data_IF_673049960261
#
_entry.id   IF_673049960261
#
_cell.length_a   1.000
_cell.length_b   1.000
_cell.length_c   1.000
_cell.angle_alpha   90.00
_cell.angle_beta   90.00
_cell.angle_gamma   90.00
#
_symmetry.space_group_name_H-M   'P 1'
#
loop_
_entity.id
_entity.type
_entity.pdbx_description
1 polymer ?
#
# COMPACT_ATOMS: atom_id res chain seq x y z
N UNK A 1 -15.83 -10.60 -15.54
CA UNK A 1 -15.61 -9.24 -14.90
C UNK A 1 -14.53 -8.39 -15.57
N UNK A 2 -14.14 -7.81 -14.56
CA UNK A 2 -12.82 -7.13 -15.22
C UNK A 2 -12.28 -6.37 -13.98
N UNK A 3 -10.91 -5.72 -13.92
CA UNK A 3 -10.18 -5.90 -12.96
C UNK A 3 -9.05 -4.63 -13.14
N UNK A 4 -9.17 -3.38 -12.79
CA UNK A 4 -8.63 -2.37 -13.20
C UNK A 4 -7.62 -1.45 -12.14
N UNK A 5 -6.43 -1.91 -12.09
CA UNK A 5 -5.24 -1.46 -11.85
C UNK A 5 -4.45 -0.42 -12.14
N UNK A 6 -3.82 0.16 -11.40
CA UNK A 6 -2.78 1.51 -12.21
C UNK A 6 -1.26 1.47 -12.96
N UNK A 7 -0.44 0.18 -12.37
CA UNK A 7 0.60 -0.17 -12.76
C UNK A 7 0.95 -1.42 -12.07
N UNK A 8 2.31 -2.25 -13.03
CA UNK A 8 2.41 -3.39 -12.90
C UNK A 8 3.51 -3.39 -11.75
N UNK A 9 3.27 -2.48 -10.85
CA UNK A 9 4.47 -2.60 -9.61
C UNK A 9 4.12 -3.99 -8.87
N UNK A 10 5.13 -4.31 -8.04
CA UNK A 10 5.05 -5.48 -7.40
C UNK A 10 3.38 -5.54 -6.18
N UNK A 11 3.15 -4.34 -5.78
CA UNK A 11 1.73 -4.51 -5.86
C UNK A 11 0.46 -4.66 -6.42
N UNK A 12 0.63 -4.33 -7.29
CA UNK A 12 -0.38 -4.39 -8.67
C UNK A 12 -0.49 -5.81 -9.55
N UNK A 13 0.97 -6.16 -9.06
CA UNK A 13 1.38 -7.65 -9.15
C UNK A 13 0.61 -8.58 -8.88
N UNK A 14 1.00 -8.45 -7.43
CA UNK A 14 0.10 -9.09 -6.15
C UNK A 14 -1.30 -9.20 -6.05
N UNK A 15 -2.02 -8.00 -6.79
CA UNK A 15 -3.19 -7.12 -6.85
C UNK A 15 -3.99 -8.43 -7.70
N UNK A 16 -3.30 -8.38 -9.00
CA UNK A 16 -3.61 -9.00 -10.19
C UNK A 16 -3.79 -10.57 -9.90
N UNK A 17 -2.82 -10.87 -9.63
CA UNK A 17 -2.61 -12.57 -9.05
C UNK A 17 -3.88 -12.81 -8.21
N UNK A 18 -3.70 -12.33 -7.41
CA UNK A 18 -5.09 -12.78 -6.47
C UNK A 18 -6.08 -12.50 -6.74
N UNK A 19 -6.49 -11.49 -7.41
CA UNK A 19 -8.14 -11.42 -8.23
C UNK A 19 -8.12 -12.79 -9.74
N UNK A 20 -6.91 -12.96 -10.29
CA UNK A 20 -7.09 -14.10 -11.27
C UNK A 20 -7.12 -15.51 -10.48
N UNK A 21 -6.38 -15.53 -9.73
CA UNK A 21 -6.26 -17.31 -8.57
C UNK A 21 -8.05 -17.15 -8.23
N UNK A 22 -8.77 -15.86 -7.74
CA UNK A 22 -9.93 -15.83 -6.90
C UNK A 22 -10.89 -16.13 -8.21
N UNK A 23 -10.40 -15.44 -9.31
CA UNK A 23 -11.52 -15.82 -10.40
C UNK A 23 -11.54 -17.19 -10.80
N UNK A 24 -10.36 -18.01 -10.63
CA UNK A 24 -10.29 -19.38 -11.56
C UNK A 24 -11.33 -20.25 -10.55
N UNK A 25 -11.04 -19.63 -9.36
CA UNK A 25 -11.95 -21.05 -8.76
C UNK A 25 -13.69 -21.01 -8.69
N UNK A 26 -13.53 -19.49 -8.46
CA UNK A 26 -15.08 -19.20 -9.07
C UNK A 26 -15.76 -19.66 -10.56
N UNK A 27 -14.78 -20.32 -11.39
CA UNK A 27 -15.18 -20.41 -12.87
C UNK A 27 -15.39 -18.97 -13.83
N UNK A 28 -14.57 -17.72 -13.04
CA UNK A 28 -15.32 -16.51 -13.20
C UNK A 28 -14.09 -16.16 -14.51
N UNK A 29 -14.62 -15.98 -15.95
CA UNK A 29 -13.56 -14.66 -16.55
C UNK A 29 -13.25 -13.55 -16.44
N UNK A 30 -12.31 -12.94 -16.37
CA UNK A 30 -11.62 -11.91 -15.66
C UNK A 30 -10.50 -11.63 -16.62
N UNK A 31 -10.75 -10.34 -17.45
CA UNK A 31 -10.27 -9.05 -17.96
C UNK A 31 -9.00 -8.12 -17.18
N UNK A 32 -7.82 -7.98 -17.55
CA UNK A 32 -7.35 -6.89 -16.78
C UNK A 32 -6.47 -5.72 -17.19
N UNK A 33 -7.25 -4.56 -16.93
CA UNK A 33 -6.59 -3.16 -17.78
C UNK A 33 -5.43 -2.50 -16.52
N UNK A 34 -4.18 -2.21 -17.33
CA UNK A 34 -2.83 -1.89 -16.32
C UNK A 34 -3.27 -0.30 -16.80
N UNK A 35 -3.55 0.95 -16.02
CA UNK A 35 -4.13 2.12 -16.55
C UNK A 35 -2.13 3.09 -16.32
N UNK A 36 -1.46 1.91 -16.62
CA UNK A 36 0.13 2.57 -16.70
C UNK A 36 0.37 3.64 -15.65
N UNK A 37 -0.13 3.71 -14.33
CA UNK A 37 0.43 5.53 -13.84
C UNK A 37 -0.78 6.40 -14.31
N UNK A 38 -1.45 6.57 -15.19
CA UNK A 38 -2.14 7.49 -15.89
C UNK A 38 -3.37 7.52 -15.91
N UNK A 39 -4.38 8.92 -15.37
CA UNK A 39 -5.92 8.58 -15.02
C UNK A 39 -6.57 8.77 -15.53
N UNK A 40 -6.12 9.31 -17.12
CA UNK A 40 -6.41 9.53 -17.60
C UNK A 40 -6.92 7.95 -18.68
N UNK A 41 -5.77 7.37 -18.71
CA UNK A 41 -5.88 6.02 -19.44
C UNK A 41 -7.07 5.09 -18.88
N UNK A 42 -6.81 5.16 -17.59
CA UNK A 42 -7.44 4.54 -17.10
C UNK A 42 -8.91 4.84 -16.44
N UNK A 43 -9.52 5.93 -16.67
CA UNK A 43 -10.72 6.57 -17.03
C UNK A 43 -11.12 5.77 -18.18
N UNK A 44 -10.52 6.08 -19.58
CA UNK A 44 -10.77 5.45 -20.69
C UNK A 44 -10.62 3.91 -20.80
N UNK A 45 -9.88 3.34 -20.46
CA UNK A 45 -10.19 1.86 -20.06
C UNK A 45 -11.80 1.55 -19.98
N UNK A 46 -12.41 1.70 -18.33
CA UNK A 46 -13.21 1.64 -17.63
C UNK A 46 -14.64 2.21 -18.71
N UNK A 47 -14.55 3.52 -19.56
CA UNK A 47 -16.12 4.41 -20.56
C UNK A 47 -15.68 2.91 -21.78
N UNK A 48 -14.49 2.36 -21.77
CA UNK A 48 -14.65 1.48 -23.30
C UNK A 48 -15.15 0.21 -22.43
N UNK A 49 -15.04 -0.09 -21.22
CA UNK A 49 -15.31 -1.61 -20.66
C UNK A 49 -17.21 -1.37 -20.40
N UNK A 50 -17.42 -0.24 -20.22
CA UNK A 50 -18.50 0.02 -19.99
C UNK A 50 -19.54 -0.35 -21.60
N UNK A 51 -18.91 0.37 -22.42
CA UNK A 51 -19.65 0.80 -23.56
C UNK A 51 -19.70 -1.02 -24.36
N UNK A 52 -18.41 -1.17 -23.87
CA UNK A 52 -18.81 -2.87 -24.95
C UNK A 52 -20.37 -3.98 -24.13
N UNK A 53 -20.60 -3.54 -22.93
CA UNK A 53 -21.50 -4.12 -22.60
C UNK A 53 -21.17 -5.87 -22.12
N UNK A 54 -19.77 -6.27 -22.57
CA UNK A 54 -19.63 -7.28 -21.79
C UNK A 54 -19.60 -7.80 -19.99
N UNK A 55 -18.90 -6.87 -19.34
CA UNK A 55 -18.80 -7.05 -18.08
C UNK A 55 -19.85 -6.92 -17.24
N UNK A 56 -20.14 -7.55 -16.22
CA UNK A 56 -21.12 -7.67 -15.09
C UNK A 56 -20.46 -6.88 -14.07
N UNK A 57 -19.52 -6.80 -13.97
CA UNK A 57 -18.79 -6.52 -12.33
C UNK A 57 -17.20 -5.76 -12.55
N UNK A 58 -16.37 -4.97 -11.86
CA UNK A 58 -15.66 -4.37 -11.71
C UNK A 58 -14.99 -4.34 -10.54
N UNK A 59 -13.79 -5.06 -10.88
CA UNK A 59 -13.04 -4.84 -9.10
C UNK A 59 -11.87 -3.58 -9.58
N UNK A 60 -11.49 -2.50 -8.94
CA UNK A 60 -11.11 -0.96 -9.42
C UNK A 60 -10.21 -0.80 -8.23
N UNK A 61 -8.89 -0.54 -8.65
CA UNK A 61 -8.12 0.44 -7.62
C UNK A 61 -7.75 1.45 -8.32
N UNK A 62 -8.01 2.83 -7.93
CA UNK A 62 -8.50 3.65 -8.65
C UNK A 62 -6.90 4.48 -8.65
N UNK A 63 -5.81 5.16 -9.52
CA UNK A 63 -5.23 5.89 -9.25
C UNK A 63 -5.74 7.72 -8.71
N UNK A 64 -6.96 8.02 -8.84
CA UNK A 64 -7.75 9.00 -8.34
C UNK A 64 -8.90 9.01 -8.36
N UNK A 65 -9.50 8.96 -7.32
CA UNK A 65 -11.18 8.46 -7.14
C UNK A 65 -11.93 9.52 -7.65
N UNK A 66 -11.56 10.91 -6.98
CA UNK A 66 -12.67 12.01 -7.62
C UNK A 66 -12.77 11.88 -8.84
N UNK A 67 -11.46 11.49 -9.88
CA UNK A 67 -11.52 12.36 -11.38
C UNK A 67 -12.24 10.80 -11.90
N UNK A 68 -12.28 10.03 -11.28
CA UNK A 68 -12.78 8.66 -11.91
C UNK A 68 -14.50 8.76 -11.15
N UNK A 69 -14.82 9.11 -10.39
CA UNK A 69 -15.99 8.95 -9.44
C UNK A 69 -17.11 9.06 -10.72
N UNK A 70 -17.22 10.27 -11.65
CA UNK A 70 -18.60 10.17 -12.90
C UNK A 70 -18.70 8.73 -13.69
N UNK A 71 -17.31 8.20 -14.02
CA UNK A 71 -17.39 7.36 -15.09
C UNK A 71 -17.69 5.77 -14.55
N UNK A 72 -17.43 5.52 -12.71
CA UNK A 72 -17.61 4.33 -11.72
C UNK A 72 -19.16 4.71 -11.73
N UNK A 73 -19.97 5.85 -11.68
CA UNK A 73 -21.65 6.23 -11.42
C UNK A 73 -22.08 5.67 -12.97
N UNK A 74 -21.51 5.79 -13.83
CA UNK A 74 -22.03 5.37 -15.45
C UNK A 74 -22.07 4.05 -15.38
N UNK A 75 -20.77 3.06 -14.78
CA UNK A 75 -20.63 2.04 -14.92
C UNK A 75 -22.19 1.76 -13.74
N UNK A 76 -22.06 1.92 -12.70
CA UNK A 76 -23.37 1.59 -11.76
C UNK A 76 -24.69 2.00 -12.46
N UNK A 77 -24.58 2.69 -13.18
CA UNK A 77 -25.93 3.79 -13.72
C UNK A 77 -26.36 2.43 -15.24
N UNK A 78 -25.18 1.76 -15.55
CA UNK A 78 -25.65 0.72 -16.53
C UNK A 78 -25.43 -0.95 -15.68
N UNK A 79 -25.70 -1.04 -14.56
CA UNK A 79 -26.26 -2.25 -13.74
C UNK A 79 -24.62 -3.02 -13.50
N UNK A 80 -23.58 -2.46 -14.02
CA UNK A 80 -22.39 -3.11 -13.51
C UNK A 80 -22.42 -3.15 -11.97
N UNK A 81 -21.64 -4.21 -11.26
CA UNK A 81 -21.46 -3.85 -9.61
C UNK A 81 -20.11 -3.94 -9.66
N UNK A 82 -19.94 -2.68 -8.83
CA UNK A 82 -18.43 -1.82 -8.50
C UNK A 82 -17.94 -2.44 -7.32
N UNK A 83 -16.73 -3.09 -6.95
CA UNK A 83 -16.12 -2.73 -5.58
C UNK A 83 -14.25 -2.34 -5.80
N UNK A 84 -14.74 -1.94 -4.86
CA UNK A 84 -13.30 -0.64 -4.55
C UNK A 84 -12.28 -1.04 -4.08
N UNK A 85 -11.05 -0.76 -4.22
CA UNK A 85 -9.62 -1.48 -3.59
C UNK A 85 -8.94 -0.53 -2.78
N UNK A 86 -8.24 -0.61 -1.47
CA UNK A 86 -7.00 -0.10 -1.29
C UNK A 86 -7.58 0.63 0.06
N UNK A 87 -8.55 1.97 -0.42
CA UNK A 87 -9.01 2.56 0.20
C UNK A 87 -10.48 2.83 -0.12
N UNK A 88 -11.35 3.79 1.25
CA UNK A 88 -12.71 4.51 0.90
C UNK A 88 -12.44 4.81 -0.35
N UNK A 89 -13.65 4.95 -1.36
CA UNK A 89 -13.86 5.46 -2.13
C UNK A 89 -14.82 6.86 -1.92
N UNK A 90 -13.91 7.91 -2.56
CA UNK A 90 -14.50 9.46 -1.99
C UNK A 90 -13.26 10.28 -1.96
N UNK A 91 -14.09 11.70 -1.15
CA UNK A 91 -12.78 12.64 -0.92
C UNK A 91 -11.54 11.95 0.22
N UNK A 92 -10.34 12.90 -0.15
CA UNK A 92 -9.36 12.51 1.00
C UNK A 92 -9.86 12.68 2.38
N UNK A 93 -10.96 13.39 2.54
CA UNK A 93 -11.38 13.11 4.22
C UNK A 93 -12.02 11.83 4.37
N UNK A 94 -12.39 11.26 3.59
CA UNK A 94 -13.14 9.59 3.79
C UNK A 94 -11.97 9.03 3.58
N UNK A 95 -11.28 8.93 2.97
CA UNK A 95 -10.23 8.32 2.67
C UNK A 95 -9.35 8.11 3.84
N UNK A 96 -9.35 8.96 4.67
CA UNK A 96 -8.68 8.79 6.10
C UNK A 96 -9.12 8.17 6.87
N UNK A 97 -10.79 7.95 6.41
CA UNK A 97 -11.31 7.21 7.90
C UNK A 97 -11.49 6.00 6.78
N UNK A 98 -11.59 4.55 7.34
CA UNK A 98 -12.37 3.96 6.41
C UNK A 98 -13.38 3.90 7.29
N UNK A 99 -14.46 4.58 5.96
CA UNK A 99 -15.83 4.63 5.98
C UNK A 99 -16.38 4.35 4.72
N UNK A 100 -17.65 3.37 4.86
CA UNK A 100 -18.80 3.01 3.97
C UNK A 100 -18.56 4.05 2.89
N UNK A 101 -17.93 3.68 1.65
CA UNK A 101 -18.18 4.38 0.17
C UNK A 101 -20.15 4.59 -0.23
N UNK A 102 -20.39 5.23 -0.87
CA UNK A 102 -21.94 5.33 -1.25
C UNK A 102 -21.56 5.17 -2.72
N UNK A 103 -20.45 4.89 -3.00
CA UNK A 103 -20.37 4.85 -5.02
C UNK A 103 -20.07 3.20 -5.04
N UNK A 104 -18.97 2.67 -4.42
CA UNK A 104 -18.74 1.06 -4.24
C UNK A 104 -19.80 -0.14 -3.72
N UNK A 105 -20.63 -1.07 -4.41
CA UNK A 105 -20.94 -2.19 -3.62
C UNK A 105 -20.21 -2.68 -2.37
N UNK A 106 -19.20 -2.49 -2.27
CA UNK A 106 -18.19 -3.14 -1.72
C UNK A 106 -16.44 -1.98 -1.11
N UNK A 107 -16.30 -2.04 -0.78
CA UNK A 107 -14.53 -1.06 -0.29
C UNK A 107 -13.95 -2.39 0.79
N UNK A 108 -12.72 -2.84 0.21
CA UNK A 108 -11.50 -3.70 0.44
C UNK A 108 -10.44 -2.86 0.96
N UNK A 109 -10.32 -2.35 2.37
CA UNK A 109 -8.72 -1.87 2.46
C UNK A 109 -8.32 -1.56 3.43
N UNK A 110 -8.14 -0.67 3.43
CA UNK A 110 -7.57 0.32 5.30
C UNK A 110 -7.65 1.60 5.35
N UNK A 111 -7.27 2.15 6.17
CA UNK A 111 -7.38 3.68 6.65
C UNK A 111 -6.15 4.27 6.33
N UNK A 112 -6.23 4.92 5.60
CA UNK A 112 -4.87 6.22 5.29
C UNK A 112 -4.87 6.84 6.77
N UNK A 113 -5.50 6.87 7.48
CA UNK A 113 -5.38 7.84 8.71
C UNK A 113 -4.33 7.05 9.55
N UNK A 114 -5.07 5.45 9.89
CA UNK A 114 -4.39 4.72 10.36
C UNK A 114 -3.39 4.28 9.87
N UNK A 115 -2.80 4.07 8.90
CA UNK A 115 -1.11 4.01 7.94
C UNK A 115 -0.43 4.85 8.55
N UNK A 116 -1.33 6.38 8.78
CA UNK A 116 -0.18 7.34 8.92
C UNK A 116 0.26 7.43 10.84
N UNK A 117 -0.63 6.76 11.21
CA UNK A 117 -0.21 6.95 12.52
C UNK A 117 0.33 5.47 13.12
N UNK A 118 0.40 4.42 12.47
CA UNK A 118 1.29 3.61 12.71
C UNK A 118 2.40 3.53 12.01
N UNK A 119 2.67 4.47 11.00
CA UNK A 119 3.76 4.79 10.51
C UNK A 119 4.87 5.85 11.63
N UNK A 120 3.81 6.25 11.97
CA UNK A 120 4.46 7.69 12.63
C UNK A 120 5.02 7.43 14.26
N UNK A 121 4.23 6.02 14.34
CA UNK A 121 4.14 4.91 15.80
C UNK A 121 5.75 4.53 15.71
N UNK A 122 5.72 3.54 14.61
CA UNK A 122 7.01 2.74 14.41
C UNK A 122 8.18 3.61 14.07
N UNK A 123 8.32 4.91 13.29
CA UNK A 123 9.34 6.05 13.36
C UNK A 123 9.64 6.29 15.15
N UNK A 124 8.90 6.57 15.90
CA UNK A 124 9.09 6.82 16.71
C UNK A 124 9.94 6.11 17.84
N UNK A 125 9.29 4.51 17.91
CA UNK A 125 9.87 3.56 18.01
C UNK A 125 10.97 3.15 17.71
N UNK A 126 11.70 3.62 16.36
CA UNK A 126 12.83 3.15 15.89
C UNK A 126 13.80 4.48 16.54
N UNK A 127 13.15 5.40 16.04
CA UNK A 127 14.27 6.54 17.06
C UNK A 127 14.31 6.35 18.14
N UNK A 128 13.61 5.76 19.24
CA UNK A 128 13.68 5.56 20.36
C UNK A 128 14.93 4.29 20.35
N UNK A 129 14.81 3.54 19.51
CA UNK A 129 15.75 2.33 19.35
C UNK A 129 17.36 3.05 19.25
N UNK A 130 16.95 4.05 18.27
CA UNK A 130 18.84 4.76 17.23
C UNK A 130 19.41 5.62 18.46
N UNK A 131 18.45 6.74 18.93
CA UNK A 131 19.04 7.85 19.74
C UNK A 131 18.45 7.29 21.32
N UNK A 132 17.96 6.57 21.94
CA UNK A 132 17.18 7.00 22.93
C UNK A 132 16.46 8.11 23.10
N UNK A 133 16.58 9.12 24.41
CA UNK A 133 16.12 10.33 24.31
C UNK A 133 16.84 11.33 23.59
N UNK A 134 17.77 11.19 22.73
CA UNK A 134 18.46 12.21 22.29
C UNK A 134 17.43 12.36 20.77
N UNK A 135 18.21 13.37 20.10
CA UNK A 135 17.38 14.15 18.93
C UNK A 135 17.29 13.03 17.86
N UNK A 136 16.45 12.93 17.24
CA UNK A 136 16.09 11.83 16.11
C UNK A 136 16.37 12.81 14.46
N UNK A 137 16.98 12.37 13.72
CA UNK A 137 16.70 13.25 12.35
C UNK A 137 15.84 11.39 11.31
N UNK A 138 14.99 11.99 11.09
CA UNK A 138 14.39 10.93 10.25
C UNK A 138 14.31 11.82 8.76
N UNK A 139 14.53 10.59 7.61
CA UNK A 139 14.36 10.79 6.62
C UNK A 139 13.42 10.11 5.81
N UNK A 140 12.42 10.93 5.49
CA UNK A 140 11.61 10.40 4.88
C UNK A 140 11.06 10.06 3.04
N UNK A 141 11.33 8.85 2.33
CA UNK A 141 10.90 8.85 0.79
C UNK A 141 9.75 8.55 0.72
N UNK A 142 8.94 9.88 -0.03
CA UNK A 142 7.74 9.75 -0.60
C UNK A 142 7.55 8.96 -2.01
N UNK A 143 6.16 8.24 -2.79
CA UNK A 143 5.82 7.65 -3.35
C UNK A 143 5.86 8.28 -4.67
N UNK A 144 4.73 8.85 -5.42
CA UNK A 144 4.19 9.53 -6.38
C UNK A 144 4.15 11.09 -6.20
N UNK A 145 5.24 11.95 -6.83
CA UNK A 145 4.00 13.85 -7.02
C UNK A 145 2.91 13.51 -6.98
N UNK A 146 2.46 14.28 -6.11
CA UNK A 146 1.24 15.03 -6.23
C UNK A 146 0.12 13.52 -6.30
N UNK A 147 0.08 12.26 -5.78
CA UNK A 147 -0.56 11.30 -5.63
C UNK A 147 -1.19 11.61 -4.44
N UNK A 148 -2.66 11.96 -4.75
CA UNK A 148 -3.23 12.29 -3.16
C UNK A 148 -3.14 11.37 -2.11
N UNK A 149 -3.31 10.52 -1.76
CA UNK A 149 -3.06 9.52 -0.85
C UNK A 149 -2.00 9.76 -0.49
N UNK A 150 -0.97 9.74 -1.26
CA UNK A 150 0.58 10.03 -0.14
C UNK A 150 1.11 11.72 0.27
N UNK A 151 0.16 12.50 -0.43
CA UNK A 151 -0.31 14.35 0.21
C UNK A 151 -0.67 13.75 1.45
N UNK A 152 -1.80 13.37 1.81
CA UNK A 152 -2.58 13.24 2.71
C UNK A 152 -1.67 12.48 4.23
N UNK A 153 -0.88 11.07 3.75
CA UNK A 153 -0.22 10.88 4.54
C UNK A 153 1.22 12.04 5.19
N UNK A 154 1.72 12.45 3.87
CA UNK A 154 2.88 13.16 4.08
C UNK A 154 1.99 14.31 5.08
N UNK A 155 1.44 14.82 4.48
CA UNK A 155 0.72 16.52 5.70
C UNK A 155 0.78 16.13 6.79
N UNK A 156 -0.21 14.63 7.38
CA UNK A 156 0.21 13.90 8.58
C UNK A 156 0.89 13.92 9.50
N UNK A 157 1.79 13.22 8.84
CA UNK A 157 3.13 13.23 9.68
C UNK A 157 4.11 14.35 10.06
N UNK A 158 4.26 15.20 8.50
CA UNK A 158 4.97 16.56 8.79
C UNK A 158 4.27 17.47 9.79
N UNK A 159 2.78 17.20 9.85
CA UNK A 159 2.38 17.89 11.05
C UNK A 159 2.60 17.52 12.39
N UNK A 160 2.60 16.22 12.39
CA UNK A 160 2.48 15.50 13.70
C UNK A 160 4.38 15.89 13.89
N UNK A 161 5.30 15.72 13.13
CA UNK A 161 6.54 16.13 13.92
C UNK A 161 6.85 17.15 13.67
N UNK A 162 6.01 18.37 13.27
CA UNK A 162 6.36 20.27 13.42
C UNK A 162 5.78 20.28 14.90
N UNK A 163 5.27 19.58 16.00
CA UNK A 163 5.01 19.76 17.13
C UNK A 163 5.99 19.42 17.84
N UNK A 164 7.15 17.92 17.52
CA UNK A 164 7.82 17.21 18.51
C UNK A 164 9.36 17.82 18.35
N UNK A 165 9.98 18.95 19.45
CA UNK A 165 11.26 19.45 19.16
C UNK A 165 12.39 18.64 19.12
N UNK A 166 12.24 17.23 19.68
CA UNK A 166 13.34 16.27 19.73
C UNK A 166 13.59 15.37 18.28
N UNK A 167 12.67 15.92 17.29
CA UNK A 167 12.62 15.42 15.68
C UNK A 167 12.76 16.18 14.93
N UNK A 168 14.07 15.69 13.81
CA UNK A 168 13.87 16.37 12.67
C UNK A 168 13.08 15.59 10.98
N UNK A 169 12.11 16.04 10.87
CA UNK A 169 11.60 15.39 9.92
C UNK A 169 11.95 15.92 8.17
N UNK A 170 12.79 15.15 7.62
CA UNK A 170 12.65 15.78 6.14
C UNK A 170 12.12 14.55 5.23
N UNK A 171 11.38 15.44 4.68
CA UNK A 171 10.48 14.62 3.12
C UNK A 171 11.33 14.65 2.06
N UNK A 172 12.24 13.40 1.51
CA UNK A 172 13.22 13.77 0.53
C UNK A 172 12.06 13.86 -1.06
N UNK A 173 13.08 14.18 -2.43
CA UNK A 173 12.36 14.13 -3.31
C UNK A 173 11.56 12.68 -3.58
N UNK A 174 10.34 12.27 -4.29
CA UNK A 174 9.70 11.42 -4.51
C UNK A 174 10.62 9.86 -5.73
N UNK A 175 10.14 8.57 -4.60
CA UNK A 175 10.95 7.52 -5.17
C UNK A 175 10.06 6.83 -6.57
N UNK A 176 8.60 7.04 -7.07
CA UNK A 176 8.14 7.06 -7.89
C UNK A 176 7.76 5.51 -7.77
N UNK A 177 7.78 4.86 -6.35
CA UNK A 177 7.01 3.27 -6.39
C UNK A 177 8.16 2.43 -7.26
N UNK A 178 9.55 3.03 -7.82
CA UNK A 178 10.16 2.54 -7.97
C UNK A 178 11.59 2.00 -7.27
N UNK A 179 11.92 1.16 -7.38
CA UNK A 179 13.55 0.46 -6.78
C UNK A 179 14.81 1.63 -7.24
N UNK A 180 15.31 1.42 -8.41
CA UNK A 180 15.80 2.39 -9.22
C UNK A 180 16.01 3.79 -9.07
N UNK A 181 14.69 4.33 -9.15
CA UNK A 181 14.64 5.85 -8.86
C UNK A 181 14.87 6.13 -7.11
N UNK A 182 14.49 5.21 -6.38
CA UNK A 182 14.75 5.27 -4.97
C UNK A 182 15.97 5.37 -4.80
N UNK A 183 16.87 4.71 -5.46
CA UNK A 183 18.53 4.23 -4.92
C UNK A 183 19.07 5.63 -5.46
N UNK A 184 19.12 6.11 -6.62
CA UNK A 184 19.34 7.57 -6.92
C UNK A 184 19.32 8.61 -6.27
N UNK A 185 17.59 8.49 -5.57
CA UNK A 185 17.22 9.94 -4.76
C UNK A 185 17.66 9.49 -4.00
N UNK A 186 17.87 8.32 -3.14
CA UNK A 186 18.85 7.60 -1.64
C UNK A 186 19.89 8.51 -1.36
N UNK A 187 20.70 7.73 -2.82
CA UNK A 187 21.97 8.26 -2.36
C UNK A 187 22.49 9.72 -2.65
N UNK A 188 21.84 10.30 -3.47
CA UNK A 188 21.76 12.02 -3.61
C UNK A 188 21.95 12.50 -2.17
N UNK A 189 20.62 11.85 -1.20
CA UNK A 189 20.62 12.70 -0.46
C UNK A 189 21.59 12.17 1.00
N UNK A 190 21.35 11.08 1.08
CA UNK A 190 22.52 10.17 1.95
C UNK A 190 24.09 11.03 1.70
N UNK A 191 24.61 11.35 0.58
CA UNK A 191 25.52 11.60 0.18
C UNK A 191 25.85 12.94 1.03
N UNK A 192 24.68 13.84 0.61
CA UNK A 192 24.73 15.08 1.66
C UNK A 192 24.12 15.48 3.23
N UNK A 193 23.46 13.98 3.09
CA UNK A 193 22.92 14.23 5.44
C UNK A 193 23.55 12.64 5.54
N UNK A 194 24.59 13.22 6.50
CA UNK A 194 25.57 12.47 7.23
C UNK A 194 24.64 11.44 8.73
N UNK A 195 23.61 12.49 9.32
CA UNK A 195 23.57 12.34 10.52
C UNK A 195 21.70 11.98 10.42
N UNK A 196 21.57 10.99 9.70
CA UNK A 196 20.35 10.03 9.81
C UNK A 196 20.13 8.61 10.47
N UNK A 197 19.11 8.70 11.39
CA UNK A 197 19.02 7.80 12.24
C UNK A 197 17.77 7.01 11.54
N UNK A 198 16.66 7.22 11.71
CA UNK A 198 15.86 6.37 10.51
C UNK A 198 15.38 7.03 9.07
N UNK A 199 14.93 6.00 8.49
CA UNK A 199 14.75 6.43 7.09
C UNK A 199 13.47 5.41 7.09
N UNK A 200 12.48 5.92 6.39
CA UNK A 200 10.92 5.39 6.20
C UNK A 200 10.59 5.67 4.28
N UNK A 201 9.47 5.06 4.38
CA UNK A 201 9.39 5.12 2.91
C UNK A 201 7.92 4.99 2.86
N UNK A 202 7.56 4.79 1.58
CA UNK A 202 5.78 4.41 1.46
C UNK A 202 5.84 2.56 0.64
N UNK A 203 6.95 2.29 0.31
CA UNK A 203 7.29 1.20 -0.70
C UNK A 203 8.44 0.05 -0.23
N UNK A 204 8.15 -1.32 0.03
CA UNK A 204 9.41 -1.92 0.31
C UNK A 204 10.25 -2.13 -1.03
N UNK A 205 10.06 -1.91 -2.10
CA UNK A 205 11.07 -1.69 -3.10
C UNK A 205 11.90 -0.25 -3.25
N UNK A 206 11.59 0.81 -3.11
CA UNK A 206 11.95 1.91 -2.25
C UNK A 206 12.79 1.51 -1.16
N UNK A 207 12.43 1.02 -0.17
CA UNK A 207 13.28 0.75 1.06
C UNK A 207 15.05 0.23 0.54
N UNK A 208 14.66 -1.35 -0.58
CA UNK A 208 15.43 -2.07 -1.06
C UNK A 208 16.26 -0.49 -1.94
N UNK A 209 16.22 -0.09 -2.42
CA UNK A 209 16.90 0.87 -3.20
C UNK A 209 17.27 1.59 -2.52
N UNK A 210 16.81 2.51 -1.49
CA UNK A 210 17.63 2.99 -0.65
C UNK A 210 18.56 2.51 0.29
N UNK A 211 18.68 1.03 0.70
CA UNK A 211 19.89 0.24 1.11
C UNK A 211 20.62 0.16 0.68
N UNK A 212 20.16 -0.28 -0.69
CA UNK A 212 21.62 -0.15 -2.03
C UNK A 212 22.46 1.44 -2.21
N UNK A 213 21.80 2.20 -1.93
CA UNK A 213 22.29 3.36 -1.95
C UNK A 213 23.41 3.66 -0.58
N UNK A 214 22.97 3.19 0.78
CA UNK A 214 23.36 3.41 1.57
C UNK A 214 24.92 2.55 2.04
N UNK A 215 24.72 1.00 1.08
CA UNK A 215 25.80 0.71 0.71
C UNK A 215 27.23 1.71 0.18
N UNK A 216 26.35 2.04 -1.15
CA UNK A 216 27.82 2.98 -2.04
C UNK A 216 28.14 4.13 -0.96
N UNK A 217 27.22 4.91 -0.65
CA UNK A 217 27.48 6.38 0.08
C UNK A 217 28.52 5.71 1.17
N UNK A 218 28.36 4.33 2.09
CA UNK A 218 29.11 4.18 3.10
C UNK A 218 28.47 5.08 4.21
N UNK A 219 29.09 4.25 5.37
CA UNK A 219 29.21 5.34 6.88
C UNK A 219 28.00 4.67 7.48
N UNK A 220 27.11 4.06 6.57
CA UNK A 220 25.93 3.72 6.98
C UNK A 220 25.77 1.85 7.27
N UNK A 221 25.03 1.49 8.35
CA UNK A 221 24.41 0.06 8.46
C UNK A 221 23.49 -0.06 8.56
N UNK A 222 22.64 -0.41 7.68
CA UNK A 222 20.93 -0.73 8.26
C UNK A 222 20.75 -1.64 9.70
N UNK A 223 19.85 -1.71 10.43
CA UNK A 223 20.12 -2.03 11.78
C UNK A 223 20.65 -1.73 12.91
N UNK A 224 21.83 -0.95 12.31
CA UNK A 224 22.33 -0.73 13.50
C UNK A 224 22.42 0.43 13.73
N UNK A 225 23.54 1.56 13.33
CA UNK A 225 23.60 3.28 12.86
C UNK A 225 22.17 3.81 12.51
N UNK A 226 21.53 2.81 11.37
CA UNK A 226 20.81 3.76 10.72
C UNK A 226 19.40 2.55 10.97
N UNK A 227 17.80 3.00 11.46
CA UNK A 227 16.82 2.15 11.01
C UNK A 227 16.04 2.32 10.06
N UNK A 228 16.06 1.48 9.69
CA UNK A 228 15.12 1.23 8.14
C UNK A 228 13.67 0.93 8.36
N UNK A 229 12.56 1.45 7.57
CA UNK A 229 11.06 0.92 7.89
C UNK A 229 10.38 0.83 6.38
N UNK A 230 10.68 -0.10 5.96
CA UNK A 230 9.28 -0.60 4.71
C UNK A 230 7.96 0.13 4.69
N UNK A 231 7.47 -0.47 3.53
CA UNK A 231 6.10 -0.29 3.83
C UNK A 231 5.11 -1.05 2.34
N UNK A 232 5.16 -2.49 2.93
CA UNK A 232 4.26 -3.01 2.26
C UNK A 232 4.34 -4.66 2.33
N UNK A 233 4.54 -5.05 3.15
CA UNK A 233 5.02 -6.11 3.85
C UNK A 233 5.48 -7.66 2.33
N UNK A 234 6.72 -7.00 1.53
CA UNK A 234 6.98 -8.31 0.73
C UNK A 234 8.11 -9.29 1.40
N UNK A 235 8.19 -10.19 0.57
CA UNK A 235 9.42 -11.38 1.04
C UNK A 235 10.44 -11.17 1.84
N UNK A 236 11.25 -10.22 1.23
CA UNK A 236 12.66 -9.69 0.57
C UNK A 236 12.65 -9.00 2.20
N UNK A 237 11.56 -8.14 2.50
CA UNK A 237 11.75 -6.90 3.71
C UNK A 237 11.55 -7.72 5.05
N UNK A 238 10.25 -9.03 4.68
CA UNK A 238 10.33 -9.31 5.65
C UNK A 238 11.25 -10.06 6.10
N UNK A 239 12.03 -10.59 5.17
CA UNK A 239 13.61 -11.14 5.68
C UNK A 239 13.92 -10.49 6.33
N UNK A 240 14.31 -9.38 6.11
CA UNK A 240 15.07 -8.56 6.41
C UNK A 240 14.76 -7.70 7.65
N UNK A 241 13.61 -8.09 7.82
CA UNK A 241 12.97 -7.62 9.30
C UNK A 241 13.78 -8.47 10.39
N UNK A 242 13.53 -10.49 9.72
CA UNK A 242 13.78 -11.25 10.60
C UNK A 242 15.47 -10.98 10.84
N UNK A 243 16.29 -11.00 10.06
CA UNK A 243 17.64 -10.52 10.27
C UNK A 243 17.85 -9.50 11.09
N UNK A 244 16.93 -8.26 11.26
CA UNK A 244 17.64 -6.90 12.10
C UNK A 244 17.80 -6.12 11.34
N UNK A 245 18.11 -6.01 9.96
CA UNK A 245 18.27 -5.14 8.62
C UNK A 245 17.54 -3.96 8.58
N UNK A 246 16.32 -4.68 8.68
CA UNK A 246 15.29 -3.75 8.94
C UNK A 246 14.20 -3.45 10.41
N UNK A 247 13.82 -2.39 10.39
CA UNK A 247 13.27 -2.51 11.76
C UNK A 247 11.75 -2.82 12.03
N UNK A 248 11.13 -2.51 10.46
CA UNK A 248 9.40 -3.11 10.67
C UNK A 248 9.33 -2.56 9.27
N UNK A 249 8.59 -2.89 8.96
CA UNK A 249 7.67 -2.71 7.49
C UNK A 249 5.70 -2.73 7.82
N UNK A 250 5.30 -1.45 7.60
CA UNK A 250 3.78 -1.52 7.37
C UNK A 250 3.56 -2.45 6.64
N UNK A 251 2.21 -3.44 6.92
CA UNK A 251 1.47 -4.45 6.50
C UNK A 251 0.60 -3.88 4.96
N UNK A 252 1.13 -4.31 3.80
CA UNK A 252 -0.36 -4.00 3.00
C UNK A 252 -0.33 -5.51 2.19
N UNK A 253 -1.74 -5.90 1.76
CA UNK A 253 -2.23 -6.90 1.22
C UNK A 253 -3.30 -7.05 0.08
N UNK A 254 -2.27 -6.56 -1.17
CA UNK A 254 -2.95 -6.57 -2.29
C UNK A 254 -3.48 -7.65 -3.05
N UNK A 255 -3.10 -8.89 -2.39
CA UNK A 255 -3.53 -10.52 -2.97
C UNK A 255 -5.07 -10.90 -2.25
N UNK A 256 -4.50 -9.99 -0.86
CA UNK A 256 -5.91 -10.99 -0.11
C UNK A 256 -6.97 -9.68 -0.27
N UNK A 257 -6.98 -8.39 -0.61
CA UNK A 257 -7.78 -7.37 -0.63
C UNK A 257 -8.60 -7.94 -2.36
N UNK A 258 -7.84 -8.42 -3.22
CA UNK A 258 -8.49 -8.96 -4.55
C UNK A 258 -8.96 -10.20 -4.61
N UNK A 259 -8.65 -11.03 -3.71
CA UNK A 259 -9.72 -11.93 -3.31
C UNK A 259 -10.64 -11.76 -2.59
N UNK A 260 -10.58 -10.99 -1.74
CA UNK A 260 -12.29 -11.07 -1.39
C UNK A 260 -12.70 -10.05 -2.21
N UNK A 261 -12.66 -9.11 -3.09
CA UNK A 261 -13.00 -8.42 -3.81
C UNK A 261 -13.86 -8.94 -5.14
N UNK A 262 -12.86 -9.86 -5.10
CA UNK A 262 -13.72 -10.98 -6.60
C UNK A 262 -14.39 -12.01 -5.66
N UNK A 263 -14.52 -12.43 -4.62
CA UNK A 263 -15.60 -13.06 -3.80
C UNK A 263 -16.67 -12.41 -3.55
N UNK A 264 -16.76 -11.11 -2.99
CA UNK A 264 -17.67 -10.27 -2.40
C UNK A 264 -18.71 -9.66 -4.15
N UNK A 265 -18.21 -9.52 -5.27
CA UNK A 265 -18.45 -9.43 -6.21
C UNK A 265 -19.11 -10.27 -6.84
N UNK A 266 -18.94 -11.88 -6.66
CA UNK A 266 -19.30 -12.74 -7.29
C UNK A 266 -20.53 -12.91 -6.24
N UNK A 267 -20.69 -12.89 -5.05
CA UNK A 267 -21.73 -13.48 -4.14
C UNK A 267 -22.66 -11.97 -4.69
N UNK A 268 -22.69 -10.88 -4.70
CA UNK A 268 -23.28 -9.08 -5.50
C UNK A 268 -24.45 -9.85 -6.56
N UNK A 269 -23.43 -10.50 -7.47
CA UNK A 269 -24.18 -10.96 -8.75
C UNK A 269 -24.86 -12.24 -8.80
N UNK A 270 -25.11 -12.47 -7.73
CA UNK A 270 -25.67 -13.62 -7.33
C UNK A 270 -26.97 -12.77 -6.36
N UNK A 271 -26.94 -11.97 -6.03
CA UNK A 271 -28.02 -11.31 -5.35
C UNK A 271 -27.92 -11.84 -4.35
N UNK A 272 -26.75 -11.93 -3.45
CA UNK A 272 -26.44 -12.33 -1.98
C UNK A 272 -26.09 -10.34 -1.43
N UNK A 273 -26.76 -10.62 -0.28
CA UNK A 273 -25.91 -9.28 0.94
C UNK A 273 -24.20 -9.76 0.90
N UNK A 274 -23.77 -8.38 0.61
CA UNK A 274 -22.62 -8.25 1.02
C UNK A 274 -22.47 -7.06 2.09
N UNK A 275 -20.57 -7.18 2.92
CA UNK A 275 -20.67 -5.52 3.38
C UNK A 275 -20.42 -4.93 2.60
N UNK A 276 -20.76 -3.46 2.78
CA UNK A 276 -20.28 -2.33 2.24
C UNK A 276 -19.01 -2.18 2.57
N UNK A 277 -17.77 -2.66 3.26
CA UNK A 277 -16.44 -2.28 3.44
C UNK A 277 -16.00 -3.21 4.43
N UNK A 278 -14.96 -3.54 4.51
CA UNK A 278 -14.18 -4.52 4.74
C UNK A 278 -12.51 -4.22 5.30
N UNK A 279 -12.26 -3.59 6.28
CA UNK A 279 -10.92 -3.36 6.61
C UNK A 279 -10.23 -4.95 6.58
N UNK A 280 -9.32 -4.81 5.44
CA UNK A 280 -8.15 -5.94 5.49
C UNK A 280 -7.51 -6.26 7.38
N UNK A 281 -7.42 -4.98 7.72
CA UNK A 281 -5.93 -5.51 8.95
C UNK A 281 -6.25 -6.24 9.85
N UNK A 282 -5.78 -6.88 10.36
CA UNK A 282 -6.47 -8.17 11.34
C UNK A 282 -5.14 -8.72 12.05
N UNK A 283 -5.01 -8.49 13.54
CA UNK A 283 -3.84 -8.25 14.34
C UNK A 283 -2.88 -9.67 13.76
N UNK A 284 -3.45 -10.69 13.68
CA UNK A 284 -3.14 -12.30 13.57
C UNK A 284 -2.18 -12.53 11.98
N UNK A 285 -3.49 -12.08 11.23
CA UNK A 285 -2.99 -12.73 9.67
C UNK A 285 -2.26 -11.33 8.95
N UNK A 286 -3.05 -10.22 9.23
CA UNK A 286 -2.99 -8.97 8.62
C UNK A 286 -2.52 -7.72 9.34
N UNK A 287 -1.29 -8.13 9.69
CA UNK A 287 -1.27 -6.73 10.87
C UNK A 287 -0.84 -5.89 10.20
N UNK A 288 -1.05 -4.47 10.51
CA UNK A 288 -0.52 -3.17 10.27
C UNK A 288 0.96 -2.91 10.23
N UNK A 289 1.46 -3.42 11.11
CA UNK A 289 3.24 -3.52 11.46
C UNK A 289 3.98 -4.66 11.09
N UNK A 290 4.60 -5.17 10.37
CA UNK A 290 5.34 -6.34 10.76
C UNK A 290 6.93 -5.86 10.89
N UNK A 291 7.15 -6.31 12.61
CA UNK A 291 8.43 -6.10 13.03
C UNK A 291 8.72 -7.73 13.61
N UNK A 292 10.15 -7.69 14.25
CA UNK A 292 10.27 -8.46 14.75
C UNK A 292 9.10 -8.96 15.84
N UNK A 293 9.01 -8.60 16.55
CA UNK A 293 7.80 -8.94 17.77
C UNK A 293 6.76 -10.04 17.42
N UNK A 294 6.15 -9.08 16.09
CA UNK A 294 4.96 -9.74 15.36
C UNK A 294 5.66 -11.55 14.88
N UNK A 295 6.95 -11.36 13.84
CA UNK A 295 7.01 -12.40 13.64
C UNK A 295 8.06 -13.34 14.57
N UNK A 296 8.29 -13.16 15.52
CA UNK A 296 8.43 -13.99 16.20
C UNK A 296 7.39 -15.14 17.23
N UNK A 297 6.13 -13.65 17.34
CA UNK A 297 5.06 -14.80 17.60
C UNK A 297 4.25 -15.72 17.25
N UNK A 298 5.00 -15.03 15.24
CA UNK A 298 4.06 -15.84 14.45
C UNK A 298 4.49 -16.51 13.54
N UNK A 299 5.42 -17.51 13.76
CA UNK A 299 7.08 -17.87 13.18
C UNK A 299 6.36 -18.05 11.65
N UNK A 300 4.85 -19.15 11.74
CA UNK A 300 4.63 -19.30 10.20
C UNK A 300 4.05 -18.32 9.06
N UNK A 301 4.55 -16.80 9.23
CA UNK A 301 3.75 -15.90 8.78
C UNK A 301 4.20 -15.91 7.40
N UNK A 302 3.34 -16.00 6.58
CA UNK A 302 3.64 -15.99 4.60
C UNK A 302 2.86 -14.27 4.28
N UNK A 303 3.96 -14.16 4.06
CA UNK A 303 3.42 -12.54 3.29
C UNK A 303 2.60 -12.58 1.96
N UNK A 304 1.23 -11.50 2.17
CA UNK A 304 0.38 -11.43 1.19
C UNK A 304 0.84 -11.43 -0.84
N UNK A 305 2.57 -10.75 -0.14
CA UNK A 305 2.49 -10.81 -1.84
C UNK A 305 2.78 -12.13 -2.48
N UNK A 306 3.24 -13.09 -1.97
CA UNK A 306 3.66 -14.45 -1.97
C UNK A 306 2.39 -15.41 -2.56
N UNK A 307 1.78 -15.10 -3.40
CA UNK A 307 0.60 -15.95 -3.98
C UNK A 307 0.90 -18.16 -3.59
N UNK A 308 1.55 -18.06 -3.38
CA UNK A 308 2.01 -19.95 -3.88
C UNK A 308 1.59 -20.30 -2.20
N UNK A 309 0.84 -19.46 -1.23
CA UNK A 309 0.66 -19.90 -0.02
C UNK A 309 -0.81 -20.04 0.12
N UNK A 310 -1.83 -19.36 -1.13
CA UNK A 310 -2.80 -18.50 -0.59
C UNK A 310 -3.68 -18.00 0.40
N UNK A 311 -4.75 -17.56 0.55
CA UNK A 311 -4.64 -16.64 2.30
C UNK A 311 -4.39 -17.63 2.73
N UNK A 312 -3.59 -16.81 4.12
CA UNK A 312 -3.31 -17.52 5.31
C UNK A 312 -4.62 -18.01 6.15
N UNK A 313 -5.20 -19.33 5.51
CA UNK A 313 -6.07 -19.56 6.25
C UNK A 313 -5.82 -19.92 7.93
N UNK A 314 -6.19 -18.84 8.52
CA UNK A 314 -6.02 -19.61 9.88
C UNK A 314 -7.40 -20.42 10.26
N UNK A 315 -6.30 -21.31 9.99
CA UNK A 315 -7.18 -22.86 10.78
C UNK A 315 -7.75 -22.53 12.02
#
# INVERSE_FOLDING_TARGET
>A
MAIFYYNPSPYGVASLKGAQQEAAKLGIQLDAFDGNNNPQTQTTQIQDAITTGKYKAFWVWGLNDPALTPTINKAISAGIKVACADYTWGTLAQQNTLTSSSTCATTVGQSIGAEATNLETTMNSACTKAVGSGHCNIAFLPGLANYPTDTVRINSMTAYYKSKPNYTFTVMPPGNYDQTSSQGVAQTFFTAHKNINVFATFGDQMAEGAMTALKLVGGYTPGQNIQIIGYGGAQEIVNQVKSGQVYATLGLYPASESVLGIQYLSQALQGQSIPNLVNIINPDTHPAVIDKAFLSAHPNFVPDWNLEGGLGTAS
#
